data_IF_671940241963
#
_entry.id   IF_671940241963
#
_cell.length_a   1.000
_cell.length_b   1.000
_cell.length_c   1.000
_cell.angle_alpha   90.00
_cell.angle_beta   90.00
_cell.angle_gamma   90.00
#
_symmetry.space_group_name_H-M   'P 1'
#
loop_
_entity.id
_entity.type
_entity.pdbx_description
1 polymer ?
#
# COMPACT_ATOMS: atom_id res chain seq x y z
N UNK A 1 -2.91 -17.48 -6.11
CA UNK A 1 -1.99 -16.34 -6.20
C UNK A 1 -2.33 -15.22 -7.01
N UNK A 2 -2.63 -15.47 -8.26
CA UNK A 2 -3.19 -14.85 -9.66
C UNK A 2 -3.31 -13.42 -9.42
N UNK A 3 -4.71 -13.37 -8.25
CA UNK A 3 -5.32 -12.24 -8.01
C UNK A 3 -4.84 -11.58 -6.88
N UNK A 4 -3.97 -11.87 -6.55
CA UNK A 4 -3.19 -10.60 -5.10
C UNK A 4 -2.19 -10.35 -6.22
N UNK A 5 -1.58 -10.96 -7.01
CA UNK A 5 -0.48 -10.56 -7.64
C UNK A 5 -1.25 -9.35 -8.82
N UNK A 6 -2.72 -9.79 -9.45
CA UNK A 6 -3.20 -8.24 -10.32
C UNK A 6 -3.67 -7.10 -9.44
N UNK A 7 -3.80 -7.42 -8.43
CA UNK A 7 -4.80 -6.54 -7.62
C UNK A 7 -3.47 -5.62 -7.05
N UNK A 8 -2.24 -5.74 -6.61
CA UNK A 8 -0.78 -4.99 -6.50
C UNK A 8 -0.75 -4.57 -7.28
N UNK A 9 -0.36 -5.28 -8.89
CA UNK A 9 0.05 -4.54 -10.30
C UNK A 9 -1.15 -3.22 -10.80
N UNK A 10 -2.60 -3.46 -10.22
CA UNK A 10 -3.31 -2.67 -10.67
C UNK A 10 -3.44 -1.00 -9.67
N UNK A 11 -2.85 -1.50 -8.35
CA UNK A 11 -2.98 -0.76 -7.45
C UNK A 11 -1.50 0.46 -7.64
N UNK A 12 -0.42 -0.53 -8.04
CA UNK A 12 0.79 -0.07 -8.58
C UNK A 12 0.55 1.09 -9.89
N UNK A 13 -0.38 0.71 -10.68
CA UNK A 13 -0.26 1.70 -11.84
C UNK A 13 -1.45 2.93 -11.56
N UNK A 14 -2.34 2.58 -10.73
CA UNK A 14 -3.29 3.85 -10.05
C UNK A 14 -1.93 4.54 -9.42
N UNK A 15 -1.18 4.01 -8.31
CA UNK A 15 -0.79 5.46 -7.68
C UNK A 15 0.20 5.78 -8.42
N UNK A 16 1.04 5.72 -9.56
CA UNK A 16 1.87 5.52 -10.58
C UNK A 16 1.05 6.85 -11.46
N UNK A 17 0.00 6.73 -11.89
CA UNK A 17 -1.23 7.80 -12.75
C UNK A 17 -1.07 8.68 -12.02
N UNK A 18 -1.76 8.97 -10.58
CA UNK A 18 -2.08 9.95 -9.46
C UNK A 18 -1.01 10.61 -9.09
N UNK A 19 0.16 10.01 -9.31
CA UNK A 19 1.76 11.20 -8.85
C UNK A 19 1.60 12.05 -10.35
N UNK A 20 1.77 10.86 -11.52
CA UNK A 20 2.24 11.87 -12.51
C UNK A 20 1.11 12.90 -12.82
N UNK A 21 -0.40 12.68 -12.16
CA UNK A 21 -1.27 13.56 -12.63
C UNK A 21 -0.49 15.26 -12.01
N UNK A 22 -0.47 14.46 -10.20
CA UNK A 22 -0.21 15.68 -9.15
C UNK A 22 1.09 16.64 -9.55
N UNK A 23 1.86 15.84 -10.34
CA UNK A 23 3.35 16.21 -10.46
C UNK A 23 4.04 15.93 -9.35
N UNK A 24 3.96 14.69 -8.76
CA UNK A 24 4.60 14.48 -7.27
C UNK A 24 6.07 13.64 -7.98
N UNK A 25 7.33 14.43 -7.51
CA UNK A 25 8.39 13.69 -7.46
C UNK A 25 8.19 12.53 -6.29
N UNK A 26 8.59 11.34 -6.71
CA UNK A 26 8.55 10.18 -5.51
C UNK A 26 10.02 10.16 -4.95
N UNK A 27 10.26 10.63 -3.77
CA UNK A 27 11.46 10.83 -3.05
C UNK A 27 11.84 9.12 -2.55
N UNK A 28 12.25 8.44 -3.01
CA UNK A 28 12.48 7.17 -3.03
C UNK A 28 13.55 7.13 -1.59
N UNK A 29 13.89 8.25 -0.85
CA UNK A 29 14.44 8.46 0.69
C UNK A 29 16.24 7.66 0.56
N UNK A 30 16.38 7.79 -0.81
CA UNK A 30 17.70 7.03 -1.04
C UNK A 30 17.51 5.24 -1.02
N UNK A 31 16.06 4.66 -1.19
CA UNK A 31 15.68 3.35 -2.02
C UNK A 31 16.06 3.29 -3.38
N UNK A 32 16.32 2.27 -4.24
CA UNK A 32 15.94 2.35 -5.46
C UNK A 32 14.67 2.06 -5.89
N UNK A 33 14.23 2.46 -6.97
CA UNK A 33 13.24 3.40 -7.18
C UNK A 33 12.14 1.97 -7.79
N UNK A 34 12.57 0.95 -7.63
CA UNK A 34 11.80 -1.02 -8.02
C UNK A 34 11.40 -1.18 -6.84
N UNK A 35 12.33 -1.15 -5.80
CA UNK A 35 11.87 -2.17 -4.26
C UNK A 35 11.08 -0.57 -3.63
N UNK A 36 11.34 0.78 -3.51
CA UNK A 36 10.56 1.85 -2.42
C UNK A 36 9.20 1.40 -3.65
N UNK A 37 8.92 0.98 -4.49
CA UNK A 37 7.47 1.05 -5.58
C UNK A 37 6.81 -0.37 -4.74
N UNK A 38 8.25 -1.33 -4.75
CA UNK A 38 7.38 -2.36 -4.15
C UNK A 38 7.18 -2.55 -2.65
N UNK A 39 7.65 -2.06 -1.61
CA UNK A 39 7.64 -1.87 -0.78
C UNK A 39 5.98 -0.98 -0.16
N UNK A 40 5.98 0.52 -0.89
CA UNK A 40 5.05 1.44 -0.89
C UNK A 40 3.46 0.59 -1.24
N UNK A 41 3.23 -0.06 -2.25
CA UNK A 41 2.05 -1.07 -2.68
C UNK A 41 1.78 -2.32 -2.15
N UNK A 42 3.39 -2.85 -1.24
CA UNK A 42 3.00 -4.37 -1.03
C UNK A 42 2.31 -4.51 0.08
N UNK A 43 2.09 -2.96 0.98
CA UNK A 43 1.39 -2.88 2.60
C UNK A 43 0.08 -2.31 2.21
N UNK A 44 0.07 -2.14 1.60
CA UNK A 44 -1.95 -1.39 0.67
C UNK A 44 -2.32 -2.41 0.40
N UNK A 45 -1.69 -3.59 0.01
CA UNK A 45 -2.10 -4.87 -1.29
C UNK A 45 -2.28 -5.43 -0.19
N UNK A 46 -1.39 -6.26 0.73
CA UNK A 46 -1.92 -6.86 2.59
C UNK A 46 -2.71 -6.49 2.87
N UNK A 47 -2.69 -5.39 3.22
CA UNK A 47 -4.21 -5.09 4.31
C UNK A 47 -5.38 -5.39 3.46
N UNK A 48 -5.93 -4.77 1.93
CA UNK A 48 -7.09 -4.71 1.48
C UNK A 48 -7.09 -6.12 1.15
N UNK A 49 -5.84 -7.10 0.86
CA UNK A 49 -5.91 -8.79 0.95
C UNK A 49 -6.45 -9.48 1.98
N UNK A 50 -6.14 -8.74 3.37
CA UNK A 50 -6.56 -9.59 4.11
C UNK A 50 -8.28 -8.84 4.69
N UNK A 51 -8.15 -7.87 4.25
CA UNK A 51 -9.59 -7.61 4.79
C UNK A 51 -10.30 -7.84 3.29
N UNK A 52 -10.40 -8.44 2.46
CA UNK A 52 -11.04 -9.18 1.44
C UNK A 52 -11.28 -10.76 1.92
N UNK A 53 -9.94 -11.14 2.21
CA UNK A 53 -10.00 -12.92 3.08
C UNK A 53 -11.14 -12.78 4.18
N UNK A 54 -11.04 -12.06 4.86
CA UNK A 54 -12.29 -11.85 6.30
C UNK A 54 -13.74 -11.63 6.02
N UNK A 55 -13.78 -11.36 4.47
CA UNK A 55 -15.28 -10.72 4.30
C UNK A 55 -15.92 -9.65 4.41
N UNK A 56 -14.49 -8.46 4.44
CA UNK A 56 -15.02 -7.08 3.89
C UNK A 56 -15.70 -6.81 5.67
N UNK A 57 -15.31 -7.08 7.08
CA UNK A 57 -16.10 -6.65 8.19
C UNK A 57 -15.75 -5.50 8.24
N UNK A 58 -14.66 -4.86 8.30
CA UNK A 58 -14.51 -3.71 8.85
C UNK A 58 -14.81 -2.70 7.82
N UNK A 59 -15.37 -1.35 8.15
CA UNK A 59 -15.81 -0.31 6.90
C UNK A 59 -14.19 0.19 6.12
N UNK A 60 -14.93 0.39 5.25
CA UNK A 60 -13.73 0.89 3.81
C UNK A 60 -13.12 1.98 4.94
N UNK A 61 -13.52 3.16 5.42
CA UNK A 61 -12.81 4.27 5.78
C UNK A 61 -11.92 3.65 7.09
N UNK A 62 -12.11 2.26 7.81
CA UNK A 62 -11.62 1.91 9.06
C UNK A 62 -10.28 1.22 8.55
N UNK A 63 -10.34 0.89 7.06
CA UNK A 63 -9.39 0.09 6.18
C UNK A 63 -8.79 1.18 5.78
N UNK A 64 -8.84 2.50 5.38
CA UNK A 64 -8.20 3.56 4.98
C UNK A 64 -7.50 4.07 6.06
N UNK A 65 -7.89 4.37 7.07
CA UNK A 65 -7.02 4.61 8.46
C UNK A 65 -6.05 3.78 9.20
N UNK A 66 -5.93 2.14 8.64
CA UNK A 66 -5.24 1.48 8.78
C UNK A 66 -4.05 1.39 8.01
N UNK A 67 -4.39 1.77 6.65
CA UNK A 67 -3.25 2.13 5.60
C UNK A 67 -2.66 3.56 6.00
N UNK A 68 -3.63 3.95 6.14
CA UNK A 68 -2.89 5.81 6.56
C UNK A 68 -1.41 5.55 7.74
N UNK A 69 -2.02 4.71 8.83
CA UNK A 69 -1.50 4.70 9.95
C UNK A 69 -0.03 3.83 9.70
N UNK A 70 -0.56 2.71 8.89
CA UNK A 70 0.35 1.80 8.58
C UNK A 70 1.96 2.63 7.92
N UNK A 71 1.88 3.61 6.92
CA UNK A 71 2.72 4.51 6.04
C UNK A 71 3.46 4.89 7.34
N UNK A 72 3.21 5.53 8.22
CA UNK A 72 4.02 6.13 9.44
C UNK A 72 4.45 5.41 11.01
N UNK A 73 3.95 3.98 10.77
CA UNK A 73 4.34 3.34 11.98
C UNK A 73 5.57 2.91 11.68
N UNK A 74 6.76 2.86 12.92
CA UNK A 74 8.44 2.32 12.82
C UNK A 74 7.57 1.07 13.00
N UNK A 75 8.11 0.06 12.41
CA UNK A 75 7.57 -1.44 12.56
C UNK A 75 8.12 -1.86 14.27
N UNK A 76 9.27 -1.21 14.86
CA UNK A 76 9.79 -1.36 15.85
C UNK A 76 8.54 -1.08 17.03
N UNK A 77 7.41 0.44 16.66
CA UNK A 77 6.55 0.32 17.66
C UNK A 77 5.39 -0.44 17.43
N UNK A 78 5.27 -1.63 16.56
CA UNK A 78 4.33 -3.10 16.30
C UNK A 78 4.78 -3.93 17.27
N UNK A 79 5.50 -3.94 17.45
CA UNK A 79 6.55 -5.20 17.94
C UNK A 79 7.06 -5.12 19.85
N UNK A 80 6.27 -4.21 20.21
CA UNK A 80 6.92 -3.79 21.88
C UNK A 80 5.88 -5.09 22.53
#
# INVERSE_FOLDING_TARGET
>A
MQMYDRVKDVLKQMLLGQAARVGAELSYSGIPRDYALEILVSAVSSIIWLWIRRGCKEAPEQICAIIEKNKTTAPVDIIR
#
